data_IF_559941470039
#
_entry.id   IF_559941470039
#
_cell.length_a   1.000
_cell.length_b   1.000
_cell.length_c   1.000
_cell.angle_alpha   90.00
_cell.angle_beta   90.00
_cell.angle_gamma   90.00
#
_symmetry.space_group_name_H-M   'P 1'
#
loop_
_entity.id
_entity.type
_entity.pdbx_description
1 polymer ?
#
# COMPACT_ATOMS: atom_id res chain seq x y z
N UNK A 1 -13.52 -68.20 -21.37
CA UNK A 1 -13.95 -66.77 -21.48
C UNK A 1 -14.71 -66.72 -20.50
N UNK A 2 -14.62 -64.93 -20.01
CA UNK A 2 -15.29 -64.23 -19.54
C UNK A 2 -14.85 -63.00 -19.09
N UNK A 3 -14.12 -62.06 -19.37
CA UNK A 3 -13.89 -60.73 -18.58
C UNK A 3 -15.47 -59.98 -18.28
N UNK A 4 -14.65 -59.57 -16.96
CA UNK A 4 -15.63 -58.12 -16.17
C UNK A 4 -14.90 -56.90 -16.24
N UNK A 5 -15.11 -55.79 -16.65
CA UNK A 5 -14.36 -54.84 -15.75
C UNK A 5 -15.64 -54.21 -15.13
N UNK A 6 -14.70 -54.03 -13.86
CA UNK A 6 -16.26 -52.78 -13.48
C UNK A 6 -14.79 -51.50 -12.51
N UNK A 7 -14.29 -50.93 -12.96
CA UNK A 7 -13.82 -49.96 -12.65
C UNK A 7 -14.48 -48.87 -11.22
N UNK A 8 -14.54 -48.98 -10.22
CA UNK A 8 -15.05 -47.56 -9.19
C UNK A 8 -14.51 -46.53 -9.02
N UNK A 9 -14.79 -45.31 -9.60
CA UNK A 9 -14.33 -44.51 -9.52
C UNK A 9 -15.37 -44.13 -8.54
N UNK A 10 -14.17 -44.08 -7.39
CA UNK A 10 -14.87 -42.66 -5.93
C UNK A 10 -13.64 -41.73 -6.38
N UNK A 11 -15.14 -40.68 -6.96
CA UNK A 11 -15.20 -39.29 -6.33
C UNK A 11 -15.62 -38.71 -5.15
N UNK A 12 -14.84 -37.38 -4.58
CA UNK A 12 -15.69 -36.53 -4.19
C UNK A 12 -14.52 -35.70 -2.42
N UNK A 13 -14.23 -34.70 -3.20
CA UNK A 13 -14.39 -33.81 -2.06
C UNK A 13 -13.11 -33.73 -1.00
N UNK A 14 -12.18 -33.54 -0.87
CA UNK A 14 -11.11 -32.19 0.21
C UNK A 14 -11.80 -31.12 0.49
N UNK A 15 -11.84 -30.59 1.27
CA UNK A 15 -12.36 -29.42 1.64
C UNK A 15 -11.75 -28.26 0.96
N UNK A 16 -12.22 -27.02 0.98
CA UNK A 16 -11.90 -25.48 1.15
C UNK A 16 -11.29 -25.59 2.39
N UNK A 17 -10.39 -25.56 2.70
CA UNK A 17 -9.55 -24.82 3.74
C UNK A 17 -9.51 -23.11 3.75
N UNK A 18 -10.66 -22.49 4.02
CA UNK A 18 -11.03 -21.23 4.49
C UNK A 18 -9.68 -20.82 5.30
N UNK A 19 -8.87 -20.15 4.49
CA UNK A 19 -7.63 -19.43 4.71
C UNK A 19 -8.26 -18.37 5.82
N UNK A 20 -8.74 -18.70 6.93
CA UNK A 20 -9.01 -17.28 7.53
C UNK A 20 -7.24 -17.30 8.06
N UNK A 21 -6.77 -16.23 8.15
CA UNK A 21 -5.63 -15.44 8.40
C UNK A 21 -6.27 -14.21 8.98
N UNK A 22 -6.65 -14.70 10.32
CA UNK A 22 -7.05 -13.97 11.08
C UNK A 22 -6.38 -14.35 12.87
N UNK A 23 -5.23 -13.44 12.55
CA UNK A 23 -4.92 -13.13 14.24
C UNK A 23 -3.95 -12.10 13.67
N UNK A 24 -3.65 -11.16 13.97
CA UNK A 24 -3.12 -9.79 14.03
C UNK A 24 -1.37 -9.75 14.15
N UNK A 25 -1.20 -9.86 13.11
CA UNK A 25 0.48 -9.33 13.08
C UNK A 25 0.42 -8.09 12.61
N UNK A 26 0.99 -7.21 13.71
CA UNK A 26 1.68 -5.56 13.25
C UNK A 26 2.23 -5.73 12.05
N UNK A 27 2.04 -5.82 10.91
CA UNK A 27 2.42 -5.78 9.30
C UNK A 27 2.69 -4.27 9.44
N UNK A 28 4.22 -3.93 10.11
CA UNK A 28 4.77 -3.13 9.66
C UNK A 28 4.45 -2.44 7.99
N UNK A 29 4.17 -2.01 7.91
CA UNK A 29 3.33 -0.91 6.41
C UNK A 29 4.76 -1.21 5.67
N UNK A 30 4.69 -2.24 4.55
CA UNK A 30 5.18 -2.36 3.60
C UNK A 30 5.65 -1.35 3.13
N UNK A 31 7.18 -0.81 3.59
CA UNK A 31 7.86 0.12 2.72
C UNK A 31 8.34 0.08 0.98
N UNK A 32 7.37 0.94 0.47
CA UNK A 32 8.15 0.86 -1.20
C UNK A 32 9.47 0.90 -1.55
N UNK A 33 10.34 1.56 -0.59
CA UNK A 33 12.08 1.60 -1.14
C UNK A 33 11.88 3.00 -1.71
N UNK A 34 10.67 3.53 -2.20
CA UNK A 34 10.49 5.36 -2.73
C UNK A 34 11.06 6.32 -1.43
N UNK A 35 12.04 6.82 -1.45
CA UNK A 35 12.35 7.78 -0.63
C UNK A 35 12.74 8.90 -1.30
N UNK A 36 12.14 10.16 -0.92
CA UNK A 36 13.11 11.76 -1.14
C UNK A 36 14.55 11.64 -0.31
N UNK A 37 15.48 13.03 -1.07
CA UNK A 37 16.74 13.29 -0.38
C UNK A 37 16.29 13.89 1.22
N UNK A 38 14.68 13.76 1.84
CA UNK A 38 14.44 14.29 2.78
C UNK A 38 14.01 13.66 4.06
N UNK A 39 14.60 12.06 2.91
CA UNK A 39 14.52 10.88 3.99
C UNK A 39 12.72 10.52 4.06
N UNK A 40 11.73 11.18 3.60
CA UNK A 40 10.72 10.86 3.39
C UNK A 40 10.43 9.79 2.47
N UNK A 41 9.75 8.43 2.87
CA UNK A 41 9.66 7.15 2.20
C UNK A 41 8.31 6.94 2.55
N UNK A 42 7.96 6.36 0.88
CA UNK A 42 6.44 5.58 0.74
C UNK A 42 6.16 4.62 1.59
N UNK A 43 5.01 4.21 1.39
CA UNK A 43 4.32 3.04 2.16
C UNK A 43 3.24 2.48 1.56
N UNK A 44 3.27 1.27 2.12
CA UNK A 44 1.52 0.42 1.31
C UNK A 44 0.63 -0.35 2.11
N UNK A 45 -0.38 0.63 2.23
CA UNK A 45 -1.32 0.40 2.74
C UNK A 45 -2.02 -0.57 1.94
N UNK A 46 -2.87 -1.78 2.63
CA UNK A 46 -3.46 -2.37 1.88
C UNK A 46 -4.70 -3.37 2.70
N UNK A 47 -6.38 -3.44 2.26
CA UNK A 47 -7.65 -4.15 3.41
C UNK A 47 -7.36 -4.92 4.39
N UNK A 48 -7.57 -4.10 5.27
CA UNK A 48 -7.70 -5.34 6.05
C UNK A 48 -6.27 -4.43 7.20
N UNK A 49 -5.35 -4.26 6.84
CA UNK A 49 -4.20 -3.59 7.23
C UNK A 49 -5.01 -2.26 8.69
N UNK A 50 -4.04 -2.50 10.06
CA UNK A 50 -4.68 -1.07 10.35
C UNK A 50 -4.28 -0.03 10.04
N UNK A 51 -5.02 1.34 9.82
CA UNK A 51 -4.77 2.25 8.92
C UNK A 51 -3.65 3.16 9.88
N UNK A 52 -2.81 4.05 9.39
CA UNK A 52 -1.72 4.41 10.07
C UNK A 52 -2.08 6.08 10.66
N UNK A 53 -2.99 6.35 10.03
CA UNK A 53 -4.16 7.50 11.46
C UNK A 53 -5.23 7.21 11.44
N UNK A 54 -6.09 7.31 12.24
CA UNK A 54 -7.74 7.27 12.05
C UNK A 54 -8.75 8.08 11.53
N UNK A 55 -8.07 9.16 10.71
CA UNK A 55 -8.86 10.22 9.90
C UNK A 55 -8.48 10.30 8.36
N UNK A 56 -7.95 9.31 7.98
CA UNK A 56 -7.53 8.48 6.53
C UNK A 56 -8.78 8.11 5.91
N UNK A 57 -8.76 8.78 4.82
CA UNK A 57 -10.14 8.30 3.95
C UNK A 57 -9.30 7.74 2.76
N UNK A 58 -9.63 6.40 2.35
CA UNK A 58 -9.31 5.79 1.89
C UNK A 58 -10.58 4.61 0.69
N UNK A 59 -10.13 4.56 -0.25
CA UNK A 59 -10.79 3.40 -0.57
C UNK A 59 -10.36 1.93 -0.04
N UNK A 60 -11.28 1.36 0.63
CA UNK A 60 -10.89 0.22 1.67
C UNK A 60 -10.68 -1.12 0.73
N UNK A 61 -10.84 -1.43 -0.06
CA UNK A 61 -11.03 -2.38 -1.22
C UNK A 61 -9.76 -2.49 -2.40
N UNK A 62 -8.75 -1.25 -2.15
CA UNK A 62 -7.93 -1.48 -2.73
C UNK A 62 -6.45 -0.90 -1.77
N UNK A 63 -5.12 -1.20 -2.63
CA UNK A 63 -3.88 -0.62 -1.52
C UNK A 63 -3.67 0.07 -2.40
N UNK A 64 -3.05 1.42 -1.02
CA UNK A 64 -2.94 2.66 -1.36
C UNK A 64 -1.50 2.70 -0.81
N UNK A 65 -0.88 3.50 -2.04
CA UNK A 65 0.44 4.17 -1.54
C UNK A 65 0.65 5.63 -0.62
N UNK A 66 0.91 5.31 0.41
CA UNK A 66 1.07 6.52 1.18
C UNK A 66 2.47 7.26 1.90
N UNK A 67 2.90 8.37 2.24
CA UNK A 67 3.60 8.96 2.79
C UNK A 67 3.23 9.88 4.04
N UNK A 68 4.13 10.09 5.28
CA UNK A 68 3.59 10.97 5.81
C UNK A 68 3.85 12.78 5.47
N UNK A 69 3.45 13.64 5.99
CA UNK A 69 3.66 14.66 5.35
C UNK A 69 2.76 15.80 5.60
N UNK A 70 2.60 16.90 5.16
CA UNK A 70 1.90 17.94 5.12
C UNK A 70 1.87 18.84 4.02
N UNK A 71 0.55 19.68 2.85
CA UNK A 71 0.75 19.59 1.85
C UNK A 71 2.24 21.29 1.82
N UNK A 72 2.20 21.79 1.06
CA UNK A 72 3.38 22.85 0.58
C UNK A 72 4.34 22.56 1.99
N UNK A 73 4.65 21.56 2.02
CA UNK A 73 6.10 21.14 2.45
C UNK A 73 7.20 20.91 1.64
N UNK A 74 8.49 21.21 1.30
CA UNK A 74 9.22 20.31 0.62
C UNK A 74 9.11 19.07 0.43
N UNK A 75 8.75 18.71 -0.84
CA UNK A 75 8.69 17.16 -1.12
C UNK A 75 7.56 16.34 -1.01
N UNK A 76 6.34 17.48 -0.46
CA UNK A 76 4.82 16.75 -0.52
C UNK A 76 4.15 17.34 -1.73
N UNK A 77 5.32 17.32 -2.85
CA UNK A 77 4.73 18.20 -4.38
C UNK A 77 3.91 17.02 -5.18
N UNK A 78 2.41 17.17 -4.77
CA UNK A 78 1.99 16.63 -6.01
C UNK A 78 0.92 15.09 -5.25
N UNK A 79 1.20 15.06 -4.06
CA UNK A 79 0.52 14.18 -2.85
C UNK A 79 -1.16 14.47 -2.70
N UNK A 80 -1.33 13.69 -2.44
CA UNK A 80 -3.26 13.58 -2.43
C UNK A 80 -3.64 13.83 -0.48
N UNK A 81 -3.89 14.88 0.04
CA UNK A 81 -4.06 14.85 1.17
C UNK A 81 -5.64 13.65 1.55
N UNK A 82 -5.31 12.60 2.47
CA UNK A 82 -6.36 11.69 2.87
C UNK A 82 -6.68 12.18 4.72
N UNK A 83 -5.42 12.08 5.02
CA UNK A 83 -5.80 13.14 6.64
C UNK A 83 -4.60 14.18 7.09
N UNK A 84 -5.19 14.34 7.96
CA UNK A 84 -4.15 15.54 8.78
C UNK A 84 -2.60 15.62 8.34
N UNK A 85 -1.86 14.23 8.59
CA UNK A 85 -0.29 14.05 8.46
C UNK A 85 -0.34 13.25 7.19
N UNK A 86 -1.19 12.60 6.34
CA UNK A 86 -0.88 11.41 5.68
C UNK A 86 -1.33 11.65 3.95
N UNK A 87 -0.24 11.72 3.51
CA UNK A 87 -0.42 12.02 2.07
C UNK A 87 -0.53 10.76 1.03
N UNK A 88 -1.45 10.73 0.01
CA UNK A 88 -1.86 9.58 -0.99
C UNK A 88 -0.63 9.87 -1.83
N UNK A 89 -0.02 8.72 -2.60
CA UNK A 89 0.98 8.60 -3.52
C UNK A 89 2.58 8.38 -2.78
N UNK A 90 3.55 8.69 -3.36
CA UNK A 90 4.77 8.61 -3.27
C UNK A 90 5.61 9.89 -3.28
N UNK A 91 6.71 10.50 -2.63
CA UNK A 91 6.82 11.66 -1.86
C UNK A 91 7.57 12.00 -3.17
N UNK A 92 7.51 13.23 -3.56
CA UNK A 92 8.03 14.28 -4.64
C UNK A 92 9.55 13.92 -4.10
N UNK A 93 10.66 13.88 -5.47
CA UNK A 93 11.98 15.04 -5.22
C UNK A 93 11.97 15.85 -4.27
N UNK A 94 12.55 16.41 -3.24
CA UNK A 94 12.53 17.33 -2.59
C UNK A 94 13.23 18.79 -3.86
N UNK A 95 12.28 19.62 -4.03
CA UNK A 95 12.90 19.96 -5.12
C UNK A 95 13.92 21.44 -4.06
N UNK A 96 14.65 21.65 -4.59
CA UNK A 96 15.97 22.70 -3.80
C UNK A 96 15.27 24.33 -3.95
N UNK A 97 14.08 24.83 -4.12
CA UNK A 97 14.17 25.09 -4.95
C UNK A 97 13.14 26.04 -3.53
N UNK A 98 12.41 25.40 -2.66
CA UNK A 98 11.48 26.03 -1.83
C UNK A 98 9.90 25.86 -2.51
N UNK A 99 9.81 24.93 -2.90
CA UNK A 99 8.55 24.87 -3.76
C UNK A 99 8.15 25.16 -5.06
N UNK A 100 9.41 25.96 -5.85
CA UNK A 100 9.26 26.05 -7.22
C UNK A 100 9.30 24.82 -8.46
N UNK A 101 8.85 24.73 -9.12
CA UNK A 101 9.03 23.68 -10.02
C UNK A 101 10.35 23.80 -10.88
N UNK A 102 11.03 24.41 -11.12
CA UNK A 102 12.04 24.50 -11.55
C UNK A 102 13.27 25.72 -11.00
N UNK A 103 14.64 24.97 -10.37
CA UNK A 103 15.92 25.73 -9.59
C UNK A 103 16.37 26.86 -10.83
N UNK A 104 15.68 28.35 -10.93
CA UNK A 104 17.17 28.70 -11.79
C UNK A 104 17.82 29.49 -11.00
N UNK A 105 19.03 29.22 -11.24
CA UNK A 105 20.16 29.93 -10.44
C UNK A 105 20.25 31.58 -10.78
N UNK A 106 19.54 32.31 -9.44
CA UNK A 106 19.93 34.16 -9.50
C UNK A 106 18.76 34.66 -9.18
N UNK A 107 17.70 34.94 -8.37
CA UNK A 107 16.80 35.64 -8.48
C UNK A 107 16.83 35.53 -7.21
#
# INVERSE_FOLDING_TARGET
MKRIFTGALLSGALGLASLGAGAGAAQADPGTGICNQLAMCSYVWCPGSPLPMPDVVWDMNVCHHYYGGSLGHPGTEGGIPVGAHILEGDPSPANTCMGSPICLPGL
#
